data_IF_743443415935
#
_entry.id   IF_743443415935
#
_cell.length_a   1.000
_cell.length_b   1.000
_cell.length_c   1.000
_cell.angle_alpha   90.00
_cell.angle_beta   90.00
_cell.angle_gamma   90.00
#
_symmetry.space_group_name_H-M   'P 1'
#
loop_
_entity.id
_entity.type
_entity.pdbx_description
1 polymer ?
#
# COMPACT_ATOMS: atom_id res chain seq x y z
N UNK A 1 -9.66 -7.49 -0.32
CA UNK A 1 -8.62 -7.58 0.80
C UNK A 1 -8.89 -7.53 2.10
N UNK A 2 -8.18 -8.42 2.92
CA UNK A 2 -8.42 -8.79 4.15
C UNK A 2 -8.04 -8.18 5.45
N UNK A 3 -6.86 -7.22 4.63
CA UNK A 3 -6.40 -6.55 6.15
C UNK A 3 -7.57 -4.89 6.06
N UNK A 4 -7.59 -4.46 7.45
CA UNK A 4 -7.96 -3.35 7.49
C UNK A 4 -7.54 -2.84 8.68
N UNK A 5 -7.22 -3.16 9.81
CA UNK A 5 -6.67 -2.81 10.84
C UNK A 5 -5.22 -3.19 11.37
N UNK A 6 -4.89 -2.61 12.14
CA UNK A 6 -3.59 -2.87 12.61
C UNK A 6 -2.57 -4.37 13.04
N UNK A 7 -3.94 -4.87 13.40
CA UNK A 7 -3.65 -6.12 14.09
C UNK A 7 -3.65 -7.65 12.96
N UNK A 8 -4.56 -7.33 11.85
CA UNK A 8 -4.76 -7.57 10.33
C UNK A 8 -3.17 -7.72 9.73
N UNK A 9 -2.47 -6.11 9.80
CA UNK A 9 -1.11 -5.96 9.39
C UNK A 9 -0.17 -6.71 10.17
N UNK A 10 -0.30 -7.08 11.65
CA UNK A 10 0.95 -7.69 12.51
C UNK A 10 0.56 -9.00 11.72
N UNK A 11 -0.46 -9.78 11.92
CA UNK A 11 -0.67 -11.03 11.41
C UNK A 11 -0.30 -11.45 9.98
N UNK A 12 -0.37 -10.63 8.84
CA UNK A 12 -0.49 -10.76 7.71
C UNK A 12 1.18 -11.31 7.17
N UNK A 13 1.19 -11.88 6.24
CA UNK A 13 2.86 -12.26 5.28
C UNK A 13 3.25 -11.36 4.63
N UNK A 14 2.96 -9.72 4.75
CA UNK A 14 3.20 -8.90 4.43
C UNK A 14 4.53 -8.00 5.20
N UNK A 15 5.55 -7.59 4.01
CA UNK A 15 6.38 -6.75 4.87
C UNK A 15 6.26 -5.63 5.41
N UNK A 16 6.50 -5.32 6.32
CA UNK A 16 6.27 -3.70 6.74
C UNK A 16 7.59 -2.63 6.58
N UNK A 17 7.81 -1.50 5.98
CA UNK A 17 8.84 -0.50 5.65
C UNK A 17 8.23 0.94 6.39
N UNK A 18 9.35 1.73 6.68
CA UNK A 18 8.83 3.12 7.33
C UNK A 18 10.05 3.97 6.47
N UNK A 19 9.27 5.30 6.04
CA UNK A 19 9.64 6.33 5.85
C UNK A 19 10.45 6.74 6.65
N UNK A 20 12.26 6.64 6.72
CA UNK A 20 13.46 7.43 7.14
C UNK A 20 12.56 8.70 7.52
N UNK A 21 12.48 9.07 8.38
CA UNK A 21 12.45 10.51 8.99
C UNK A 21 12.54 10.23 11.05
N UNK A 22 13.34 11.46 11.30
CA UNK A 22 13.26 11.50 12.97
C UNK A 22 12.08 11.20 13.59
N UNK A 23 10.99 12.15 12.91
CA UNK A 23 9.88 11.64 13.58
C UNK A 23 9.23 9.90 13.98
N UNK A 24 9.72 9.38 12.36
CA UNK A 24 9.12 7.55 12.54
C UNK A 24 10.19 6.99 13.47
N UNK A 25 11.15 7.35 13.43
CA UNK A 25 12.48 6.71 14.19
C UNK A 25 11.65 6.63 15.77
N UNK A 26 11.18 7.68 16.26
CA UNK A 26 11.35 8.04 17.46
C UNK A 26 9.62 7.24 17.97
N UNK A 27 8.66 7.36 16.84
CA UNK A 27 7.87 7.10 17.11
C UNK A 27 7.55 5.51 17.37
N UNK A 28 8.15 5.19 16.14
CA UNK A 28 8.43 2.93 16.29
C UNK A 28 8.89 2.65 17.34
N UNK A 29 10.23 3.82 18.01
CA UNK A 29 10.98 3.03 18.93
C UNK A 29 10.28 3.32 20.03
N UNK A 30 9.34 4.28 20.28
CA UNK A 30 9.06 4.64 21.66
C UNK A 30 7.44 3.86 22.10
N UNK A 31 7.07 2.87 20.79
CA UNK A 31 5.52 2.92 20.86
C UNK A 31 5.10 1.78 21.91
N UNK A 32 4.36 2.21 22.72
CA UNK A 32 3.96 1.70 24.18
C UNK A 32 2.79 0.50 23.79
N UNK A 33 1.74 0.81 22.77
CA UNK A 33 1.20 -0.03 22.82
C UNK A 33 1.30 -1.51 22.17
N UNK A 34 0.73 -2.10 22.73
CA UNK A 34 1.31 -4.10 22.16
C UNK A 34 1.51 -4.47 20.78
N UNK A 35 0.07 -4.00 20.15
CA UNK A 35 0.17 -4.62 18.47
C UNK A 35 1.15 -2.98 17.99
N UNK A 36 1.54 -2.10 18.20
CA UNK A 36 2.54 -1.38 17.68
C UNK A 36 3.77 -1.61 17.92
N UNK A 37 4.20 -1.85 19.68
CA UNK A 37 5.42 -2.70 19.60
C UNK A 37 5.62 -3.78 18.78
N UNK A 38 4.72 -4.55 18.66
CA UNK A 38 4.86 -5.91 17.77
C UNK A 38 5.17 -5.70 16.78
N UNK A 39 4.23 -5.32 16.24
CA UNK A 39 4.99 -4.61 14.74
C UNK A 39 6.30 -3.90 14.46
N UNK A 40 6.41 -2.97 15.43
CA UNK A 40 8.01 -2.67 15.32
C UNK A 40 9.02 -3.77 15.56
N UNK A 41 9.05 -4.54 16.42
CA UNK A 41 10.04 -5.71 16.83
C UNK A 41 9.84 -6.84 15.96
N UNK A 42 8.57 -7.13 15.36
CA UNK A 42 8.50 -8.18 14.57
C UNK A 42 8.63 -7.91 12.63
N UNK A 43 8.57 -6.50 12.53
CA UNK A 43 8.30 -6.45 11.33
C UNK A 43 9.39 -5.44 10.77
N UNK A 44 9.60 -4.30 11.26
CA UNK A 44 10.32 -3.44 11.25
C UNK A 44 11.75 -3.35 11.64
N UNK A 45 12.22 -3.38 12.84
CA UNK A 45 13.56 -4.32 13.53
C UNK A 45 13.46 -5.39 14.30
N UNK A 46 13.55 -6.45 13.78
CA UNK A 46 13.84 -7.90 14.16
C UNK A 46 14.76 -7.97 14.83
N UNK A 47 15.28 -8.74 16.09
CA UNK A 47 16.21 -8.61 16.77
C UNK A 47 17.35 -9.38 15.58
N UNK A 48 18.77 -8.32 15.65
CA UNK A 48 19.77 -8.97 14.65
C UNK A 48 19.47 -8.79 13.42
N UNK A 49 18.72 -7.36 12.66
CA UNK A 49 18.29 -7.43 11.38
C UNK A 49 18.85 -5.59 11.21
N UNK A 50 18.89 -4.99 10.32
CA UNK A 50 18.58 -3.78 10.10
C UNK A 50 17.36 -3.35 9.96
N UNK A 51 17.08 -2.12 11.14
CA UNK A 51 15.87 -1.46 10.74
C UNK A 51 15.19 -0.93 9.39
N UNK A 52 14.37 -1.47 9.21
CA UNK A 52 13.61 -0.91 7.35
C UNK A 52 13.07 0.21 7.74
N UNK A 53 14.13 1.21 7.96
CA UNK A 53 14.28 2.78 7.47
C UNK A 53 14.02 2.72 5.86
N UNK A 54 13.77 3.14 5.18
CA UNK A 54 14.23 3.80 4.00
C UNK A 54 13.56 4.85 3.35
N UNK A 55 13.91 5.35 2.13
CA UNK A 55 13.47 6.99 1.40
C UNK A 55 12.15 6.35 0.55
N UNK A 56 11.36 7.30 0.72
CA UNK A 56 10.05 7.69 -0.08
C UNK A 56 9.92 6.70 -1.19
N UNK A 57 10.64 7.16 -2.21
CA UNK A 57 10.78 6.46 -3.33
C UNK A 57 11.13 5.01 -3.17
N UNK A 58 12.08 4.02 -2.74
CA UNK A 58 12.74 3.24 -2.36
C UNK A 58 11.19 2.66 -1.73
N UNK A 59 10.49 2.88 -0.69
CA UNK A 59 9.12 2.41 -0.61
C UNK A 59 8.36 2.29 -1.33
N UNK A 60 7.80 3.41 -1.70
CA UNK A 60 6.77 3.29 -2.68
C UNK A 60 6.83 2.15 -3.82
N UNK A 61 8.55 2.56 -4.36
CA UNK A 61 8.49 1.27 -5.53
C UNK A 61 8.47 -0.44 -4.93
N UNK A 62 9.05 -0.22 -3.55
CA UNK A 62 8.38 -1.85 -3.16
C UNK A 62 7.37 -1.81 -3.08
N UNK A 63 6.25 -0.95 -2.33
CA UNK A 63 5.04 -1.04 -1.98
C UNK A 63 4.54 -1.40 -3.57
N UNK A 64 4.44 -1.26 -4.94
CA UNK A 64 4.42 -0.95 -5.95
C UNK A 64 3.98 -2.40 -6.46
N UNK A 65 5.57 -3.39 -6.16
CA UNK A 65 5.83 -4.53 -6.60
C UNK A 65 5.16 -5.96 -5.71
N UNK A 66 4.14 -5.72 -4.82
CA UNK A 66 3.29 -6.03 -4.05
C UNK A 66 4.12 -6.37 -2.72
N UNK A 67 3.43 -7.25 -1.76
CA UNK A 67 3.41 -8.30 -0.77
C UNK A 67 4.28 -7.07 0.03
N UNK A 68 4.22 -5.89 0.32
CA UNK A 68 4.83 -4.54 0.90
C UNK A 68 4.18 -3.50 1.59
N UNK A 69 3.47 -3.61 2.75
CA UNK A 69 3.32 -2.37 3.55
C UNK A 69 3.99 -1.15 3.97
N UNK A 70 3.71 -0.16 3.40
CA UNK A 70 4.75 1.10 3.58
C UNK A 70 4.40 2.00 4.53
N UNK A 71 4.45 2.36 5.69
CA UNK A 71 4.16 3.60 6.45
C UNK A 71 4.77 5.13 6.35
N UNK A 72 4.25 5.87 5.48
CA UNK A 72 4.38 7.35 4.68
C UNK A 72 3.62 8.15 5.51
N UNK A 73 4.12 9.97 5.34
CA UNK A 73 2.96 10.41 5.42
C UNK A 73 1.94 10.84 4.09
N UNK A 74 1.25 10.43 4.22
CA UNK A 74 -0.48 10.27 2.96
C UNK A 74 -0.18 11.51 2.36
N UNK A 75 -0.28 12.68 2.38
CA UNK A 75 -0.09 13.95 1.44
C UNK A 75 0.77 13.53 0.55
N UNK A 76 2.21 13.21 1.19
CA UNK A 76 3.93 13.71 0.66
C UNK A 76 3.77 12.01 -0.22
N UNK A 77 3.44 10.98 0.44
CA UNK A 77 3.17 9.51 -0.14
C UNK A 77 2.10 9.71 -1.49
N UNK A 78 1.16 10.25 -1.56
CA UNK A 78 0.07 10.36 -2.39
C UNK A 78 0.58 10.95 -3.70
N UNK A 79 1.40 11.76 -3.91
CA UNK A 79 2.70 12.60 -4.68
C UNK A 79 3.66 11.43 -5.42
N UNK A 80 4.03 10.65 -4.81
CA UNK A 80 5.30 9.85 -4.86
C UNK A 80 4.67 8.63 -5.61
N UNK A 81 3.48 8.26 -4.96
CA UNK A 81 2.22 7.39 -5.86
C UNK A 81 1.31 7.29 -6.82
N UNK A 82 1.14 9.09 -7.05
CA UNK A 82 1.08 9.55 -9.05
C UNK A 82 2.07 9.43 -9.60
N UNK A 83 3.71 9.47 -9.29
CA UNK A 83 4.41 9.52 -10.55
C UNK A 83 4.48 7.96 -10.83
N UNK A 84 4.71 6.92 -9.53
CA UNK A 84 4.88 5.83 -9.58
C UNK A 84 4.29 4.33 -10.42
N UNK A 85 3.03 4.91 -9.60
CA UNK A 85 2.12 3.96 -9.98
C UNK A 85 1.38 4.58 -11.22
N UNK A 86 0.58 2.74 -12.08
CA UNK A 86 -0.22 3.07 -12.90
C UNK A 86 -1.66 3.48 -12.57
N UNK A 87 -2.66 3.76 -13.60
CA UNK A 87 -3.84 3.75 -13.11
C UNK A 87 -4.68 3.07 -12.47
N UNK A 88 -4.35 1.95 -13.09
CA UNK A 88 -5.17 0.69 -12.43
C UNK A 88 -4.26 0.26 -11.32
N UNK A 89 -3.28 0.32 -10.87
CA UNK A 89 -2.60 -0.28 -9.48
C UNK A 89 -3.32 0.91 -8.52
N UNK A 90 -3.51 2.37 -9.19
CA UNK A 90 -3.77 3.02 -7.72
C UNK A 90 -5.43 2.55 -7.09
N UNK A 91 -6.59 2.07 -7.61
CA UNK A 91 -7.05 1.59 -7.27
C UNK A 91 -7.18 0.61 -5.96
N UNK A 92 -5.68 -0.53 -6.15
CA UNK A 92 -5.91 -1.35 -5.33
C UNK A 92 -5.26 -0.86 -3.66
N UNK A 93 -5.03 0.64 -3.50
CA UNK A 93 -4.36 1.36 -2.60
C UNK A 93 -5.31 1.32 -1.31
N UNK A 94 -4.98 0.70 -0.50
CA UNK A 94 -6.05 0.23 1.04
C UNK A 94 -4.63 1.01 2.17
N UNK A 95 -5.40 1.78 2.75
CA UNK A 95 -4.66 2.73 4.27
C UNK A 95 -4.82 2.38 5.46
N UNK A 96 -3.69 2.51 6.43
CA UNK A 96 -4.51 2.05 7.78
C UNK A 96 -4.07 3.02 8.81
N UNK A 97 -4.61 3.36 9.42
CA UNK A 97 -3.92 4.80 10.06
C UNK A 97 -3.29 3.88 11.29
N UNK A 98 -1.67 4.42 11.36
CA UNK A 98 -0.70 3.49 12.50
C UNK A 98 -0.48 4.42 13.03
N UNK A 99 -0.21 6.07 12.97
CA UNK A 99 0.25 7.13 13.73
C UNK A 99 -1.27 7.91 14.06
N UNK A 100 -1.89 8.05 14.99
CA UNK A 100 -2.79 9.10 15.44
C UNK A 100 -1.78 10.35 15.95
N UNK A 101 -1.83 11.08 14.60
CA UNK A 101 -1.21 12.65 15.39
C UNK A 101 -1.84 13.50 15.13
N UNK A 102 -2.06 14.40 15.90
CA UNK A 102 -2.52 15.90 16.18
C UNK A 102 -1.78 16.57 15.26
N UNK A 103 -2.99 17.52 14.95
CA UNK A 103 -2.44 18.66 14.05
C UNK A 103 -1.41 19.58 14.68
N UNK A 104 -0.29 19.90 14.25
CA UNK A 104 0.95 20.49 14.49
C UNK A 104 0.52 22.12 14.67
N UNK A 105 0.98 22.12 16.14
CA UNK A 105 0.84 23.62 16.35
C UNK A 105 2.15 24.45 15.90
N UNK A 106 1.73 25.60 15.88
CA UNK A 106 2.72 27.10 15.88
C UNK A 106 3.78 27.07 17.57
N UNK A 107 4.97 26.32 17.12
CA UNK A 107 6.02 26.60 18.32
C UNK A 107 6.18 28.28 18.94
N UNK A 108 6.22 28.09 20.11
CA UNK A 108 6.49 30.03 19.79
C UNK A 108 7.25 30.37 21.23
N UNK A 109 8.48 30.96 21.58
CA UNK A 109 9.15 30.93 22.84
C UNK A 109 8.63 31.33 24.17
N UNK A 110 8.56 30.23 25.02
CA UNK A 110 8.43 30.86 25.92
C UNK A 110 8.25 32.40 27.02
N UNK A 111 7.17 32.50 27.40
CA UNK A 111 6.71 34.28 27.85
C UNK A 111 6.56 35.32 26.57
N UNK A 112 6.37 34.70 25.40
CA UNK A 112 6.85 35.91 24.41
C UNK A 112 5.17 36.35 24.68
N UNK A 113 5.31 37.77 24.70
CA UNK A 113 4.03 38.89 24.31
C UNK A 113 2.93 39.00 23.40
N UNK A 114 3.32 38.08 22.27
CA UNK A 114 2.84 37.87 20.77
C UNK A 114 1.97 36.62 20.96
N UNK A 115 1.92 35.67 22.09
CA UNK A 115 1.22 34.88 22.35
C UNK A 115 0.01 34.49 21.90
N UNK A 116 -0.83 35.54 22.40
CA UNK A 116 -2.18 35.85 22.55
C UNK A 116 -2.87 36.16 20.84
N UNK A 117 -2.02 37.31 19.88
CA UNK A 117 -2.10 37.59 18.28
C UNK A 117 -1.69 36.24 17.81
N UNK A 118 -0.69 35.74 18.25
CA UNK A 118 -0.53 33.87 17.58
C UNK A 118 -1.77 33.39 17.57
N UNK A 119 -2.52 33.07 18.58
CA UNK A 119 -3.41 32.43 19.25
C UNK A 119 -5.07 32.62 18.36
N UNK A 120 -5.18 34.11 18.80
CA UNK A 120 -6.29 34.62 17.48
C UNK A 120 -6.31 34.92 15.92
N UNK A 121 -4.86 35.21 15.72
CA UNK A 121 -4.52 34.76 14.03
C UNK A 121 -5.17 33.71 13.79
N UNK A 122 -4.40 32.22 14.31
CA UNK A 122 -4.38 30.85 13.94
C UNK A 122 -5.61 30.81 14.04
N UNK A 123 -6.47 30.71 15.28
CA UNK A 123 -8.29 30.66 15.30
C UNK A 123 -8.78 31.42 13.86
N UNK A 124 -8.95 32.56 13.38
CA UNK A 124 -9.22 33.01 12.45
C UNK A 124 -8.64 32.50 11.02
N UNK A 125 -7.89 32.19 10.72
CA UNK A 125 -7.01 31.31 9.93
C UNK A 125 -7.79 30.42 9.70
N UNK A 126 -8.37 29.30 10.71
CA UNK A 126 -9.04 27.97 10.61
C UNK A 126 -10.41 28.25 10.18
N UNK A 127 -10.98 29.39 11.07
CA UNK A 127 -12.31 29.80 11.29
C UNK A 127 -12.64 30.05 9.56
N UNK A 128 -11.51 30.77 8.91
CA UNK A 128 -12.01 31.27 7.49
C UNK A 128 -11.63 30.07 6.57
N UNK A 129 -11.32 29.01 7.05
CA UNK A 129 -10.69 27.73 5.90
C UNK A 129 -9.78 27.89 5.32
N UNK A 130 -8.99 28.89 5.27
CA UNK A 130 -7.60 29.60 4.82
C UNK A 130 -6.68 28.36 4.76
N UNK A 131 -6.34 27.76 6.26
CA UNK A 131 -5.38 26.56 6.09
C UNK A 131 -6.07 25.66 5.64
N UNK A 132 -7.18 25.36 5.38
CA UNK A 132 -8.10 23.65 4.61
C UNK A 132 -7.29 24.10 3.27
N UNK A 133 -7.72 25.46 2.56
CA UNK A 133 -7.26 25.84 1.17
C UNK A 133 -5.94 25.35 1.07
N UNK A 134 -4.91 25.76 1.96
CA UNK A 134 -3.63 26.30 1.68
C UNK A 134 -2.90 24.45 1.21
N UNK A 135 -3.74 23.75 2.64
CA UNK A 135 -3.38 21.88 2.62
C UNK A 135 -4.09 21.44 1.00
N UNK A 136 -5.32 22.42 0.81
CA UNK A 136 -5.59 21.22 -0.35
C UNK A 136 -5.02 21.62 -1.72
N UNK A 137 -3.81 23.09 -1.86
CA UNK A 137 -2.99 23.42 -2.56
C UNK A 137 -1.64 22.20 -2.63
N UNK A 138 -1.39 22.49 -1.45
CA UNK A 138 0.25 22.11 -1.25
C UNK A 138 0.04 20.29 -0.88
N UNK A 139 -1.01 20.01 -0.43
CA UNK A 139 -1.47 18.37 -0.54
C UNK A 139 -2.00 17.37 -1.55
N UNK A 140 -1.26 16.43 -1.89
CA UNK A 140 -1.91 15.40 -3.17
C UNK A 140 -3.29 15.20 -2.34
N UNK A 141 -4.44 14.54 -2.79
CA UNK A 141 -5.07 14.14 -2.38
C UNK A 141 -4.90 12.52 -3.03
N UNK A 142 -5.55 11.49 -2.21
CA UNK A 142 -6.19 10.35 -2.76
C UNK A 142 -6.07 10.41 -3.83
N UNK A 143 -5.15 9.50 -4.65
CA UNK A 143 -5.50 9.58 -6.44
C UNK A 143 -6.57 8.80 -6.44
N UNK A 144 -7.40 9.87 -7.42
CA UNK A 144 -8.89 9.15 -8.00
C UNK A 144 -7.80 7.67 -9.16
N UNK A 145 -8.48 6.76 -9.32
CA UNK A 145 -9.16 6.04 -9.84
C UNK A 145 -9.65 6.16 -11.29
N UNK A 146 -9.52 6.40 -12.40
CA UNK A 146 -10.70 6.18 -13.62
C UNK A 146 -10.65 4.94 -13.67
N UNK A 147 -11.77 4.72 -13.42
CA UNK A 147 -12.36 2.97 -12.74
C UNK A 147 -13.34 3.05 -14.71
N UNK A 148 -13.46 3.18 -15.63
CA UNK A 148 -13.11 3.32 -16.75
C UNK A 148 -12.18 2.48 -17.69
N UNK A 149 -10.79 2.47 -17.15
CA UNK A 149 -9.65 1.43 -17.99
C UNK A 149 -9.83 0.11 -17.29
N UNK A 150 -9.93 -1.30 -18.73
CA UNK A 150 -10.21 -2.43 -18.06
C UNK A 150 -8.69 -2.61 -17.25
N UNK A 151 -8.92 -3.23 -16.27
CA UNK A 151 -7.11 -3.21 -15.41
C UNK A 151 -6.73 -4.41 -16.40
N UNK A 152 -5.66 -4.02 -17.16
CA UNK A 152 -5.16 -5.18 -18.16
C UNK A 152 -4.16 -5.79 -17.79
N UNK A 153 -5.15 -7.25 -16.80
CA UNK A 153 -4.15 -7.77 -16.24
C UNK A 153 -3.82 -8.97 -17.26
N UNK A 154 -2.13 -8.56 -17.49
CA UNK A 154 -1.41 -9.41 -18.58
C UNK A 154 -1.74 -10.90 -17.50
N UNK A 155 -2.33 -11.84 -18.91
CA UNK A 155 -2.54 -13.29 -18.16
C UNK A 155 -1.23 -13.79 -18.99
N UNK A 156 -0.59 -14.40 -18.01
CA UNK A 156 0.58 -15.19 -18.44
C UNK A 156 0.62 -16.50 -18.81
N UNK A 157 1.44 -17.19 -19.34
CA UNK A 157 0.83 -18.75 -20.19
C UNK A 157 0.80 -19.73 -19.04
N UNK A 158 0.96 -19.37 -17.74
CA UNK A 158 1.58 -20.51 -16.46
C UNK A 158 -0.78 -20.27 -16.55
N UNK A 159 -0.84 -19.38 -16.43
CA UNK A 159 -2.21 -19.29 -15.64
C UNK A 159 -3.25 -19.71 -16.97
N UNK A 160 -3.30 -20.24 -18.27
CA UNK A 160 -3.60 -20.91 -19.23
C UNK A 160 -3.40 -22.23 -19.66
N UNK A 161 -2.03 -22.80 -18.74
CA UNK A 161 -1.56 -24.31 -18.68
C UNK A 161 -2.37 -25.42 -18.63
N UNK A 162 -3.15 -25.52 -17.57
CA UNK A 162 -4.43 -26.42 -17.09
C UNK A 162 -5.62 -26.26 -17.87
N UNK A 163 -6.16 -25.46 -18.99
CA UNK A 163 -6.36 -25.58 -19.76
C UNK A 163 -6.23 -26.04 -21.21
N UNK A 164 -5.09 -25.58 -21.65
CA UNK A 164 -4.17 -26.03 -22.83
C UNK A 164 -4.15 -27.87 -22.36
N UNK A 165 -3.68 -27.98 -20.86
CA UNK A 165 -3.26 -30.13 -21.06
C UNK A 165 -4.35 -30.41 -21.14
N UNK A 166 -6.10 -30.08 -20.57
CA UNK A 166 -7.41 -30.63 -20.94
C UNK A 166 -7.23 -31.00 -22.29
N UNK A 167 -7.05 -29.79 -23.02
CA UNK A 167 -7.34 -29.69 -24.64
C UNK A 167 -6.55 -30.71 -25.23
N UNK A 168 -5.46 -30.88 -24.94
CA UNK A 168 -4.24 -31.68 -25.16
C UNK A 168 -5.02 -33.29 -25.20
N UNK A 169 -5.11 -33.25 -24.02
CA UNK A 169 -5.68 -34.88 -23.55
C UNK A 169 -7.05 -35.15 -24.19
N UNK A 170 -7.77 -34.41 -24.33
CA UNK A 170 -9.01 -34.35 -25.19
C UNK A 170 -8.75 -35.01 -26.48
N UNK A 171 -8.07 -34.14 -27.39
CA UNK A 171 -7.68 -34.71 -28.73
C UNK A 171 -7.01 -35.70 -28.66
N UNK A 172 -5.76 -36.42 -28.08
CA UNK A 172 -5.12 -37.71 -28.02
C UNK A 172 -6.46 -38.71 -27.38
N UNK A 173 -7.31 -38.85 -26.66
CA UNK A 173 -8.23 -39.57 -26.49
C UNK A 173 -8.98 -39.65 -27.21
N UNK A 174 -9.70 -38.34 -28.28
CA UNK A 174 -10.66 -39.08 -29.03
C UNK A 174 -9.49 -39.52 -30.21
N UNK A 175 -8.95 -39.28 -30.66
CA UNK A 175 -7.95 -39.82 -31.80
C UNK A 175 -7.24 -41.54 -31.33
N UNK A 176 -7.22 -41.96 -29.98
CA UNK A 176 -7.24 -42.99 -29.82
C UNK A 176 -8.70 -43.82 -30.26
N UNK A 177 -10.00 -43.29 -29.37
CA UNK A 177 -11.28 -43.65 -29.87
C UNK A 177 -11.45 -44.04 -31.28
N UNK A 178 -10.98 -43.04 -31.95
CA UNK A 178 -11.21 -43.36 -33.47
C UNK A 178 -10.22 -44.18 -34.41
N UNK A 179 -8.93 -44.24 -33.88
CA UNK A 179 -8.64 -45.29 -34.30
C UNK A 179 -8.99 -46.93 -33.66
N UNK A 180 -9.48 -46.72 -32.12
CA UNK A 180 -10.31 -48.66 -31.98
C UNK A 180 -11.18 -48.65 -32.81
N UNK A 181 -12.05 -47.53 -32.92
CA UNK A 181 -13.20 -48.05 -34.08
C UNK A 181 -13.00 -49.02 -35.66
N UNK A 182 -11.64 -47.58 -35.83
CA UNK A 182 -11.49 -48.26 -37.00
C UNK A 182 -11.03 -49.51 -37.33
N UNK A 183 -10.11 -50.04 -36.40
CA UNK A 183 -9.64 -51.38 -36.06
C UNK A 183 -10.64 -52.75 -36.20
N UNK A 184 -11.93 -52.01 -35.28
CA UNK A 184 -12.74 -53.14 -34.63
C UNK A 184 -13.63 -53.13 -36.34
N UNK A 185 -13.92 -52.04 -37.04
CA UNK A 185 -14.97 -51.78 -38.09
C UNK A 185 -13.51 -52.92 -39.21
N UNK A 186 -12.66 -52.93 -39.27
CA UNK A 186 -12.14 -53.42 -39.87
C UNK A 186 -11.82 -55.00 -40.21
N UNK A 187 -11.49 -55.20 -38.81
CA UNK A 187 -11.90 -56.93 -38.19
C UNK A 187 -12.71 -57.91 -38.22
N UNK A 188 -14.20 -56.76 -38.27
CA UNK A 188 -16.03 -57.72 -38.55
C UNK A 188 -15.95 -57.51 -40.52
#
# INVERSE_FOLDING_TARGET
SQIRNLDDLLHSRLKFGVHDTVFNKYYFSTATEPVRKAIYEKKVAPPGTVPRFMSMEEGVKKMRKGLFAFHMETGVGYKFVGKYFNEGEKCGLQEIQYLQVIDPWLAVRKHTPYKEMFKIGMKRIQEHGLQSRENWLLYEKRPKCSGRESNFVSVSMVDCYPALLILTYGTILSLMLLACEFLYLKRQ
#
